data_IF_905129621565
#
_entry.id   IF_905129621565
#
_cell.length_a   1.000
_cell.length_b   1.000
_cell.length_c   1.000
_cell.angle_alpha   90.00
_cell.angle_beta   90.00
_cell.angle_gamma   90.00
#
_symmetry.space_group_name_H-M   'P 1'
#
loop_
_entity.id
_entity.type
_entity.pdbx_description
1 polymer ?
#
# COMPACT_ATOMS: atom_id res chain seq x y z
N UNK A 1 14.97 4.71 5.74
CA UNK A 1 15.44 5.36 5.02
C UNK A 1 15.47 5.32 3.57
N UNK A 2 15.00 4.29 2.66
CA UNK A 2 15.23 4.19 1.28
C UNK A 2 13.78 4.70 0.84
N UNK A 3 12.29 4.89 1.53
CA UNK A 3 11.08 5.66 1.01
C UNK A 3 11.69 7.56 1.36
N UNK A 4 12.48 7.55 2.24
CA UNK A 4 13.28 9.17 2.66
C UNK A 4 14.23 9.78 1.21
N UNK A 5 14.84 9.05 0.86
CA UNK A 5 16.02 8.86 -0.36
C UNK A 5 14.68 9.33 -1.43
N UNK A 6 13.90 8.06 -1.47
CA UNK A 6 12.85 8.31 -2.65
C UNK A 6 11.90 9.55 -3.01
N UNK A 7 11.62 10.17 -1.97
CA UNK A 7 10.79 10.91 -1.75
C UNK A 7 11.76 12.33 -2.08
N UNK A 8 12.57 12.62 -1.17
CA UNK A 8 13.56 13.75 -1.66
C UNK A 8 14.62 13.52 -3.21
N UNK A 9 14.31 12.71 -3.43
CA UNK A 9 15.30 12.58 -5.25
C UNK A 9 14.06 13.06 -5.65
N UNK A 10 12.56 12.43 -5.53
CA UNK A 10 11.46 12.74 -6.32
C UNK A 10 11.68 14.34 -6.60
N UNK A 11 11.42 15.12 -5.39
CA UNK A 11 11.60 16.48 -4.89
C UNK A 11 12.61 17.24 -6.00
N UNK A 12 14.15 16.74 -6.32
CA UNK A 12 14.93 17.69 -6.78
C UNK A 12 14.14 17.38 -7.82
N UNK A 13 14.18 15.92 -8.66
CA UNK A 13 14.10 15.77 -9.87
C UNK A 13 12.44 16.46 -10.65
N UNK A 14 11.35 16.85 -9.73
CA UNK A 14 10.24 17.29 -9.93
C UNK A 14 9.59 17.40 -11.31
N UNK A 15 10.41 18.57 -11.77
CA UNK A 15 10.21 19.16 -13.17
C UNK A 15 10.51 18.05 -14.04
N UNK A 16 11.57 17.43 -13.94
CA UNK A 16 12.25 16.33 -15.10
C UNK A 16 11.01 15.40 -15.31
N UNK A 17 10.42 15.21 -14.04
CA UNK A 17 9.76 14.06 -14.21
C UNK A 17 8.12 14.47 -14.81
N UNK A 18 8.09 15.85 -14.30
CA UNK A 18 7.03 16.22 -14.79
C UNK A 18 6.73 15.92 -16.37
N UNK A 19 7.97 16.88 -17.12
CA UNK A 19 7.91 16.73 -18.77
C UNK A 19 7.85 15.37 -18.98
N UNK A 20 8.47 14.37 -18.64
CA UNK A 20 7.90 12.76 -19.04
C UNK A 20 6.77 12.62 -19.28
N UNK A 21 5.82 12.96 -18.77
CA UNK A 21 4.59 12.79 -18.87
C UNK A 21 3.66 13.69 -19.89
N UNK A 22 4.02 14.69 -19.85
CA UNK A 22 3.59 15.92 -20.71
C UNK A 22 4.16 16.70 -21.11
N UNK A 23 3.72 17.59 -22.37
CA UNK A 23 4.30 18.61 -22.99
C UNK A 23 3.61 19.96 -22.48
N UNK A 24 2.13 19.51 -21.80
CA UNK A 24 1.55 20.83 -21.22
C UNK A 24 1.91 21.35 -20.17
N UNK A 25 3.00 23.01 -20.30
CA UNK A 25 3.42 23.55 -18.70
C UNK A 25 2.20 24.30 -18.08
N UNK A 26 1.28 24.13 -18.35
CA UNK A 26 -0.09 24.52 -17.37
C UNK A 26 0.56 22.84 -15.97
N UNK A 27 0.12 21.82 -17.06
CA UNK A 27 -0.42 20.32 -16.07
C UNK A 27 1.01 20.36 -15.28
N UNK A 28 2.64 20.97 -15.70
CA UNK A 28 3.93 20.75 -15.49
C UNK A 28 3.47 21.46 -14.33
N UNK A 29 3.62 22.96 -14.21
CA UNK A 29 3.75 23.66 -13.14
C UNK A 29 2.15 22.96 -12.09
N UNK A 30 1.28 22.45 -12.31
CA UNK A 30 0.10 21.88 -11.31
C UNK A 30 1.01 20.83 -10.79
N UNK A 31 1.82 19.71 -11.45
CA UNK A 31 2.59 18.67 -10.90
C UNK A 31 3.27 19.27 -9.57
N UNK A 32 4.63 20.23 -10.62
CA UNK A 32 5.26 20.76 -9.06
C UNK A 32 4.96 21.09 -8.40
N UNK A 33 4.36 22.08 -8.01
CA UNK A 33 3.07 22.83 -6.98
C UNK A 33 2.73 21.99 -6.26
N UNK A 34 2.02 20.65 -6.74
CA UNK A 34 1.24 19.89 -5.89
C UNK A 34 2.83 18.50 -5.19
N UNK A 35 3.67 18.99 -5.20
CA UNK A 35 4.90 17.74 -5.20
C UNK A 35 4.15 17.07 -3.78
N UNK A 36 4.84 18.19 -3.04
CA UNK A 36 4.50 18.25 -1.22
C UNK A 36 3.81 16.82 -0.70
N UNK A 37 2.35 16.61 -2.42
CA UNK A 37 1.79 15.32 -1.72
C UNK A 37 2.06 14.05 -1.80
N UNK A 38 3.13 14.36 -3.07
CA UNK A 38 3.94 12.89 -3.25
C UNK A 38 5.08 12.21 -2.45
N UNK A 39 5.59 13.54 -2.02
CA UNK A 39 6.61 13.92 -1.04
C UNK A 39 6.14 13.06 0.75
N UNK A 40 5.03 13.57 1.23
CA UNK A 40 4.32 13.42 2.58
C UNK A 40 3.49 11.38 2.50
N UNK A 41 3.45 11.42 1.17
CA UNK A 41 2.79 9.55 1.07
C UNK A 41 3.55 9.15 0.75
N UNK A 42 4.85 8.95 0.39
CA UNK A 42 5.74 7.75 0.05
C UNK A 42 6.05 7.28 0.91
N UNK A 43 6.97 7.91 2.61
CA UNK A 43 7.12 7.25 3.41
C UNK A 43 5.96 6.60 4.47
N UNK A 44 4.90 7.01 4.80
CA UNK A 44 3.84 6.92 4.71
C UNK A 44 3.27 5.62 4.54
N UNK A 45 3.41 5.77 2.77
CA UNK A 45 2.86 4.12 2.10
C UNK A 45 3.75 3.09 2.29
N UNK A 46 4.94 3.73 2.60
CA UNK A 46 6.08 2.54 2.75
C UNK A 46 5.80 2.03 3.96
N UNK A 47 5.93 2.78 5.14
CA UNK A 47 5.37 2.32 6.28
C UNK A 47 4.15 1.17 6.34
N UNK A 48 3.02 1.58 5.78
CA UNK A 48 1.70 1.04 5.74
C UNK A 48 2.16 -0.39 4.82
N UNK A 49 2.84 -0.41 3.61
CA UNK A 49 2.86 -1.92 3.01
C UNK A 49 3.87 -2.47 3.48
N UNK A 50 5.06 -2.48 4.32
CA UNK A 50 5.82 -2.79 4.83
C UNK A 50 4.95 -4.02 6.66
N UNK A 51 4.42 -3.14 7.12
CA UNK A 51 3.99 -3.46 8.61
C UNK A 51 1.97 -4.26 7.70
N UNK A 52 1.63 -3.94 6.65
CA UNK A 52 0.57 -4.93 6.21
C UNK A 52 1.56 -6.33 5.58
N UNK A 53 2.75 -6.56 5.27
CA UNK A 53 3.26 -7.59 5.04
C UNK A 53 3.47 -8.41 6.15
N UNK A 54 4.18 -7.73 7.32
CA UNK A 54 3.85 -8.36 8.71
C UNK A 54 2.16 -9.17 9.21
N UNK A 55 1.62 -8.29 9.04
CA UNK A 55 0.00 -8.78 9.62
C UNK A 55 -0.11 -10.16 8.50
N UNK A 56 0.10 -10.18 7.13
CA UNK A 56 -0.09 -10.80 6.70
C UNK A 56 0.35 -12.13 6.80
N UNK A 57 2.04 -12.09 7.18
CA UNK A 57 2.82 -13.09 7.41
C UNK A 57 2.75 -13.80 8.93
N UNK A 58 1.79 -12.75 9.84
CA UNK A 58 0.83 -13.58 10.91
C UNK A 58 -0.15 -13.86 10.98
N UNK A 59 -0.89 -14.28 9.97
CA UNK A 59 -2.63 -14.49 9.82
C UNK A 59 -3.16 -13.28 10.29
N UNK A 60 -2.68 -11.85 10.85
CA UNK A 60 -3.30 -11.29 11.68
C UNK A 60 -3.98 -10.02 11.16
N UNK A 61 -4.62 -10.08 9.32
CA UNK A 61 -4.77 -8.68 9.29
C UNK A 61 -6.33 -8.16 9.47
N UNK A 62 -7.22 -8.54 10.00
CA UNK A 62 -8.19 -8.08 10.40
C UNK A 62 -8.11 -6.12 10.54
N UNK A 63 -7.05 -6.15 11.79
CA UNK A 63 -6.52 -4.61 12.02
C UNK A 63 -6.48 -3.60 11.04
N UNK A 64 -5.48 -4.71 10.00
CA UNK A 64 -4.94 -3.63 8.77
C UNK A 64 -6.25 -3.10 7.94
N UNK A 65 -7.25 -3.81 7.43
CA UNK A 65 -8.09 -3.74 6.76
C UNK A 65 -9.18 -2.72 7.53
N UNK A 66 -9.13 -2.53 8.97
CA UNK A 66 -9.92 -1.54 9.68
C UNK A 66 -9.43 -0.45 9.46
N UNK A 67 -7.70 -0.10 9.89
CA UNK A 67 -7.06 0.71 9.66
C UNK A 67 -7.17 1.78 8.21
N UNK A 68 -6.90 0.87 7.34
CA UNK A 68 -7.07 1.46 5.94
C UNK A 68 -8.36 2.37 5.69
N UNK A 69 -9.59 0.95 5.82
CA UNK A 69 -11.01 1.55 5.91
C UNK A 69 -11.26 3.42 6.53
N UNK A 70 -10.67 3.31 8.06
CA UNK A 70 -11.42 4.56 8.43
C UNK A 70 -9.89 5.47 7.56
N UNK A 71 -9.14 5.50 7.63
CA UNK A 71 -8.20 5.84 7.00
C UNK A 71 -8.54 6.92 6.13
N UNK A 72 -8.92 5.48 4.91
CA UNK A 72 -9.32 6.11 3.59
C UNK A 72 -10.96 7.00 3.65
N UNK A 73 -11.80 6.23 4.46
CA UNK A 73 -12.98 6.27 3.74
C UNK A 73 -14.02 7.25 4.99
N UNK A 74 -13.37 7.43 5.59
CA UNK A 74 -13.88 7.90 7.45
C UNK A 74 -13.00 9.12 7.31
N UNK A 75 -11.94 9.56 6.94
CA UNK A 75 -10.73 10.50 7.53
C UNK A 75 -10.48 11.46 5.56
N UNK A 76 -9.54 10.40 5.33
CA UNK A 76 -8.60 10.74 3.67
C UNK A 76 -9.56 11.24 2.92
N UNK A 77 -10.90 10.85 2.11
CA UNK A 77 -11.61 11.18 1.49
C UNK A 77 -12.91 12.60 1.77
N UNK A 78 -13.19 12.32 2.93
CA UNK A 78 -13.62 13.83 3.31
C UNK A 78 -12.62 14.71 3.54
N UNK A 79 -11.34 14.69 4.02
CA UNK A 79 -11.14 15.92 4.07
C UNK A 79 -10.33 16.60 2.58
N UNK A 80 -9.71 15.41 1.94
CA UNK A 80 -9.35 15.49 0.37
C UNK A 80 -10.70 16.69 -0.48
N UNK A 81 -11.80 15.95 -0.26
CA UNK A 81 -12.86 16.64 -0.95
C UNK A 81 -13.09 17.97 -0.48
N UNK A 82 -13.27 18.08 1.07
CA UNK A 82 -13.46 19.85 1.67
C UNK A 82 -12.38 20.11 0.83
N UNK A 83 -10.77 20.22 1.32
CA UNK A 83 -9.80 21.05 0.89
C UNK A 83 -9.83 20.95 -0.40
N UNK A 84 -9.50 20.39 -1.32
CA UNK A 84 -9.93 19.83 -3.02
C UNK A 84 -10.85 20.02 -3.63
N UNK A 85 -12.12 20.34 -3.10
CA UNK A 85 -13.50 20.01 -3.84
C UNK A 85 -14.31 21.65 -3.46
N UNK A 86 -14.23 21.80 -2.50
CA UNK A 86 -14.85 22.47 -1.26
C UNK A 86 -14.06 23.87 -1.39
N UNK A 87 -12.67 24.18 -0.51
CA UNK A 87 -11.96 25.09 -0.42
C UNK A 87 -10.57 25.57 -1.46
N UNK A 88 -10.68 24.65 -2.16
CA UNK A 88 -10.01 24.95 -3.20
C UNK A 88 -8.48 25.32 -3.08
N UNK A 89 -8.05 24.59 -1.33
CA UNK A 89 -6.84 25.29 -0.93
C UNK A 89 -6.25 24.30 -0.76
N UNK A 90 -4.72 24.30 -0.21
CA UNK A 90 -3.91 25.23 -1.14
C UNK A 90 -4.05 25.39 -2.56
N UNK A 91 -4.03 24.40 -3.28
CA UNK A 91 -4.61 24.03 -4.54
C UNK A 91 -5.95 23.26 -4.76
N UNK A 92 -6.63 22.90 -5.43
CA UNK A 92 -7.61 21.88 -5.43
C UNK A 92 -6.84 20.43 -5.56
N UNK A 93 -5.48 20.33 -6.79
CA UNK A 93 -4.82 19.04 -6.39
C UNK A 93 -4.26 18.65 -5.03
N UNK A 94 -3.63 20.09 -4.29
CA UNK A 94 -3.00 19.60 -3.77
C UNK A 94 -3.82 18.98 -2.25
N UNK A 95 -4.87 19.66 -2.51
CA UNK A 95 -5.87 19.43 -1.18
C UNK A 95 -6.44 18.00 -1.51
N UNK A 96 -6.81 17.38 -2.30
CA UNK A 96 -6.71 16.35 -2.24
C UNK A 96 -5.24 15.36 -2.23
N UNK A 97 -4.06 15.51 -2.82
CA UNK A 97 -3.29 14.84 -1.78
C UNK A 97 -2.83 14.73 -0.40
N UNK A 98 -3.35 15.92 -0.03
CA UNK A 98 -3.33 16.08 1.47
C UNK A 98 -4.20 15.01 2.53
N UNK A 99 -5.00 15.34 1.85
CA UNK A 99 -6.50 14.23 1.78
C UNK A 99 -5.63 12.22 2.11
N UNK A 100 -5.23 12.39 1.05
CA UNK A 100 -4.33 11.14 0.76
C UNK A 100 -2.94 11.01 1.24
N UNK A 101 -2.73 11.99 1.90
CA UNK A 101 -1.17 11.63 2.98
C UNK A 101 -1.64 12.03 4.39
N UNK A 102 -3.27 12.31 4.84
CA UNK A 102 -3.39 12.03 5.74
C UNK A 102 -4.20 10.62 5.78
N UNK A 103 -4.96 10.16 5.18
CA UNK A 103 -5.40 8.54 5.04
C UNK A 103 -4.10 7.49 5.58
N UNK A 104 -2.79 7.60 4.17
CA UNK A 104 -2.05 6.90 4.41
C UNK A 104 -1.34 6.99 5.85
N UNK A 105 -1.14 8.24 6.48
CA UNK A 105 -0.73 8.43 7.92
C UNK A 105 -1.57 7.95 8.75
N UNK A 106 -2.64 7.98 8.99
CA UNK A 106 -3.70 7.24 9.47
C UNK A 106 -3.70 5.43 9.44
N UNK A 107 -3.47 5.44 8.57
CA UNK A 107 -3.41 3.77 8.33
C UNK A 107 -2.09 2.91 8.92
N UNK A 108 -1.22 3.31 8.46
CA UNK A 108 0.61 3.34 8.79
C UNK A 108 0.78 3.23 10.27
N UNK A 109 0.50 3.99 10.87
CA UNK A 109 -0.26 4.52 12.60
C UNK A 109 -0.49 3.09 13.06
N UNK A 110 -1.91 3.03 12.52
CA UNK A 110 -2.95 2.40 13.17
C UNK A 110 -2.04 0.72 13.12
N UNK A 111 -1.66 0.43 11.80
CA UNK A 111 -1.32 -0.84 11.02
C UNK A 111 0.03 -1.18 12.37
N UNK A 112 0.98 -0.10 12.49
CA UNK A 112 2.44 0.31 12.96
C UNK A 112 1.88 -0.43 14.61
N UNK A 113 0.85 0.14 15.29
CA UNK A 113 0.33 -0.25 16.34
C UNK A 113 -0.58 -1.56 16.71
N UNK A 114 -0.90 -1.91 15.55
CA UNK A 114 -0.89 -3.42 15.27
C UNK A 114 -0.36 -4.31 15.88
N UNK A 115 0.89 -4.43 14.69
CA UNK A 115 1.92 -5.01 14.69
C UNK A 115 2.44 -5.31 15.79
N UNK A 116 3.03 -3.66 16.71
CA UNK A 116 4.21 -3.81 17.28
C UNK A 116 2.94 -4.15 19.01
N UNK A 117 1.91 -4.03 18.84
CA UNK A 117 1.31 -4.04 20.19
C UNK A 117 0.19 -4.95 20.59
N UNK A 118 -0.58 -5.27 19.62
CA UNK A 118 -1.26 -6.25 19.64
C UNK A 118 -1.33 -7.91 18.79
N UNK A 119 -0.28 -8.05 18.36
CA UNK A 119 0.41 -9.18 17.76
C UNK A 119 1.79 -10.04 19.00
N UNK A 120 1.42 -11.33 19.58
CA UNK A 120 2.12 -12.19 20.28
C UNK A 120 2.98 -12.76 19.48
N UNK A 121 4.33 -12.43 18.95
CA UNK A 121 5.39 -12.82 18.29
C UNK A 121 5.54 -14.15 18.57
N UNK A 122 5.68 -14.61 20.09
CA UNK A 122 5.73 -15.59 20.39
C UNK A 122 5.20 -17.02 20.27
N UNK A 123 3.59 -16.43 20.34
CA UNK A 123 2.69 -17.43 20.16
C UNK A 123 2.86 -17.64 18.58
N UNK A 124 2.88 -16.48 17.50
CA UNK A 124 2.97 -16.96 16.45
C UNK A 124 4.00 -17.34 15.48
N UNK A 125 5.22 -17.64 16.55
CA UNK A 125 6.32 -18.55 16.39
C UNK A 125 6.21 -20.00 16.74
N UNK A 126 5.30 -20.21 17.91
CA UNK A 126 5.24 -21.60 18.28
C UNK A 126 3.94 -22.25 17.35
N UNK A 127 2.58 -21.53 17.12
CA UNK A 127 2.38 -21.59 16.32
C UNK A 127 2.87 -22.40 14.36
N UNK A 128 3.69 -21.40 14.34
CA UNK A 128 4.52 -22.05 13.07
C UNK A 128 5.44 -23.19 13.01
N UNK A 129 6.44 -23.71 14.19
CA UNK A 129 7.16 -24.23 14.38
C UNK A 129 6.31 -25.52 14.65
N UNK A 130 4.75 -25.53 15.25
CA UNK A 130 3.93 -26.58 15.65
C UNK A 130 3.41 -27.17 14.55
N UNK A 131 3.14 -26.11 13.34
CA UNK A 131 2.73 -26.55 12.25
C UNK A 131 3.45 -27.55 11.46
N UNK A 132 2.82 -28.81 11.17
CA UNK A 132 3.25 -29.80 11.00
C UNK A 132 4.19 -28.97 9.15
N UNK A 133 5.25 -29.51 8.89
CA UNK A 133 5.91 -29.08 7.79
C UNK A 133 5.13 -29.46 6.68
N UNK A 134 4.15 -28.45 6.26
CA UNK A 134 3.28 -28.98 5.13
C UNK A 134 4.16 -29.36 4.39
N UNK A 135 3.85 -30.74 3.52
CA UNK A 135 4.79 -30.99 2.33
C UNK A 135 5.20 -30.33 1.31
N UNK A 136 5.61 -29.65 1.29
CA UNK A 136 6.31 -28.90 0.14
C UNK A 136 5.46 -29.32 -1.12
N UNK A 137 4.66 -29.14 -1.92
CA UNK A 137 4.06 -29.58 -2.69
C UNK A 137 4.96 -30.21 -3.48
N UNK A 138 4.50 -31.82 -3.87
CA UNK A 138 5.52 -32.41 -4.68
C UNK A 138 6.25 -31.86 -5.73
N UNK A 139 7.80 -31.46 -5.89
CA UNK A 139 8.05 -31.05 -6.81
C UNK A 139 7.41 -32.19 -8.25
N UNK A 140 7.03 -31.16 -9.40
CA UNK A 140 6.51 -31.50 -10.55
C UNK A 140 7.18 -32.33 -11.20
N UNK A 141 8.00 -33.36 -10.76
CA UNK A 141 8.54 -34.55 -10.73
C UNK A 141 7.99 -35.78 -9.60
N UNK A 142 7.44 -35.28 -9.07
CA UNK A 142 6.96 -36.73 -7.70
C UNK A 142 5.21 -36.22 -8.11
N UNK A 143 4.73 -35.53 -8.78
CA UNK A 143 3.46 -35.75 -8.69
C UNK A 143 3.14 -36.65 -10.41
N UNK A 144 2.31 -37.99 -10.39
CA UNK A 144 2.54 -39.00 -11.26
C UNK A 144 1.82 -38.45 -12.00
N UNK A 145 2.86 -38.16 -13.52
CA UNK A 145 1.86 -37.58 -14.63
C UNK A 145 0.50 -38.50 -14.95
N UNK A 146 -0.83 -37.54 -14.47
CA UNK A 146 -2.12 -37.77 -15.06
C UNK A 146 -1.91 -37.29 -16.27
N UNK A 147 -1.82 -38.35 -16.77
CA UNK A 147 -2.28 -38.46 -18.17
C UNK A 147 -3.47 -38.14 -18.03
N UNK A 148 -3.83 -36.79 -18.11
CA UNK A 148 -4.92 -36.24 -18.62
C UNK A 148 -5.47 -37.27 -19.91
N UNK A 149 -6.39 -38.12 -19.60
CA UNK A 149 -6.77 -38.42 -20.62
C UNK A 149 -7.82 -37.64 -21.31
N UNK A 150 -7.89 -37.29 -22.73
CA UNK A 150 -8.26 -36.37 -23.22
C UNK A 150 -10.00 -36.92 -23.84
N UNK A 151 -9.90 -38.24 -23.22
CA UNK A 151 -11.51 -38.91 -23.76
C UNK A 151 -12.36 -39.00 -22.52
N UNK A 152 -11.83 -37.85 -21.38
CA UNK A 152 -12.96 -37.63 -20.02
C UNK A 152 -13.03 -36.50 -19.74
N UNK A 153 -13.21 -35.48 -21.20
CA UNK A 153 -13.80 -34.34 -21.29
C UNK A 153 -15.23 -34.18 -21.81
N UNK A 154 -15.97 -34.15 -20.86
CA UNK A 154 -17.15 -33.87 -22.08
C UNK A 154 -17.65 -32.71 -22.61
N UNK A 155 -18.18 -33.64 -24.36
CA UNK A 155 -18.01 -32.46 -25.29
C UNK A 155 -19.59 -32.67 -24.56
N UNK A 156 -19.60 -30.97 -24.12
CA UNK A 156 -20.78 -30.13 -24.48
C UNK A 156 -20.14 -28.71 -25.02
#
# INVERSE_FOLDING_TARGET
>A
VTSLIVALSYEIFKSDFARMFTEDEKVQELLETSSLGLVLSVPAYALLMTFYGALRGANFQRPGIMGTVVGYWVVGLPLGGLLGCYWHWPTPLLGVWLGNATALTIAASWVLTAVFCRIDWMQVAALRAAAPTAPLLPSDAELPHRKVDARSLPTR
#
